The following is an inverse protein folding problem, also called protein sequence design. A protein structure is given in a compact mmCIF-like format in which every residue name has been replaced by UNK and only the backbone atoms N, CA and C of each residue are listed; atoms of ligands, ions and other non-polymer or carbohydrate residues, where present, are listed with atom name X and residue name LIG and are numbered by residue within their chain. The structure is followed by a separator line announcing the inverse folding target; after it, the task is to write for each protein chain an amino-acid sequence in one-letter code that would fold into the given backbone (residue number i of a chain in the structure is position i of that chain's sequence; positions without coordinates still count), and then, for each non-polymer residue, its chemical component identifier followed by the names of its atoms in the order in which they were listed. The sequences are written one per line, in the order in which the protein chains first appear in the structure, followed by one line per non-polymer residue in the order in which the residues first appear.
data_IF_475560534296
#
_entry.id   IF_475560534296
#
_cell.length_a   1.000
_cell.length_b   1.000
_cell.length_c   1.000
_cell.angle_alpha   90.00
_cell.angle_beta   90.00
_cell.angle_gamma   90.00
#
_symmetry.space_group_name_H-M   'P 1'
#
loop_
_entity.id
_entity.type
_entity.pdbx_description
1 polymer ?
#
# COMPACT_ATOMS: atom_id res chain seq x y z
N UNK A 1 8.61 2.04 11.05
CA UNK A 1 8.33 2.78 10.57
C UNK A 1 6.86 3.53 10.65
N UNK A 2 7.10 4.71 10.39
CA UNK A 2 5.50 5.73 10.56
C UNK A 2 5.64 6.22 9.10
N UNK A 3 4.17 6.20 8.72
CA UNK A 3 3.87 7.45 7.43
C UNK A 3 2.06 7.84 7.36
N UNK A 4 2.44 8.92 6.80
CA UNK A 4 1.36 9.61 6.31
C UNK A 4 1.07 9.64 5.20
N UNK A 5 0.41 9.40 4.48
CA UNK A 5 0.31 9.74 3.13
C UNK A 5 -1.55 9.97 2.57
N UNK A 6 -1.99 11.01 1.46
CA UNK A 6 -2.77 11.50 0.41
C UNK A 6 -2.66 10.60 -0.34
N UNK A 7 -4.01 9.78 -1.00
CA UNK A 7 -4.14 9.43 -2.44
C UNK A 7 -4.13 10.70 -3.47
N UNK A 8 -3.57 10.60 -4.42
CA UNK A 8 -3.39 11.45 -5.55
C UNK A 8 -4.37 12.11 -5.96
N UNK A 9 -5.32 13.20 -5.50
CA UNK A 9 -6.53 13.24 -5.85
C UNK A 9 -7.71 12.65 -5.36
N UNK A 10 -8.94 12.82 -6.08
CA UNK A 10 -10.11 12.33 -5.38
C UNK A 10 -10.25 11.34 -6.15
N UNK A 11 -10.81 10.14 -5.71
CA UNK A 11 -10.49 8.48 -6.09
C UNK A 11 -9.19 8.49 -7.05
N UNK A 12 -8.29 8.66 -5.96
CA UNK A 12 -6.60 8.23 -6.26
C UNK A 12 -6.48 6.45 -5.77
N UNK A 13 -5.32 6.27 -6.03
CA UNK A 13 -4.93 4.86 -6.04
C UNK A 13 -4.06 5.06 -4.69
N UNK A 14 -3.50 4.52 -4.05
CA UNK A 14 -2.50 4.09 -3.32
C UNK A 14 -1.87 2.75 -3.08
N UNK A 15 -0.74 2.81 -2.49
CA UNK A 15 0.02 1.66 -2.26
C UNK A 15 0.07 0.73 -4.02
N UNK A 16 0.19 1.52 -5.05
CA UNK A 16 0.57 0.96 -6.11
C UNK A 16 1.59 1.65 -7.12
N UNK A 17 2.05 0.67 -7.95
CA UNK A 17 1.86 -0.72 -8.44
C UNK A 17 1.81 -1.68 -7.06
N UNK A 18 0.93 -2.72 -7.33
CA UNK A 18 0.97 -3.15 -6.10
C UNK A 18 2.12 -3.71 -5.52
N UNK A 19 2.56 -3.99 -4.30
CA UNK A 19 3.66 -4.11 -3.97
C UNK A 19 3.74 -5.43 -2.34
N UNK A 20 4.38 -5.95 -2.02
CA UNK A 20 4.40 -6.56 -0.69
C UNK A 20 5.84 -6.66 -0.06
N UNK A 21 6.30 -6.85 1.51
CA UNK A 21 6.94 -7.07 2.33
C UNK A 21 6.66 -7.50 3.24
N UNK A 22 6.48 -9.53 2.96
CA UNK A 22 6.31 -10.51 3.99
C UNK A 22 6.91 -11.72 3.69
N UNK A 23 8.37 -11.45 2.81
CA UNK A 23 9.42 -12.43 2.95
C UNK A 23 10.48 -11.74 3.49
N UNK A 24 11.91 -12.36 4.18
CA UNK A 24 13.21 -11.38 4.58
C UNK A 24 14.38 -12.49 3.61
N UNK A 25 13.99 -11.90 2.16
CA UNK A 25 14.74 -12.36 1.27
C UNK A 25 15.76 -11.29 0.34
N UNK A 26 16.48 -10.27 1.41
CA UNK A 26 17.62 -8.90 0.97
C UNK A 26 18.34 -9.66 -0.40
N UNK A 27 18.85 -8.98 -1.14
CA UNK A 27 18.21 -7.07 -1.28
C UNK A 27 17.08 -7.08 -1.38
N UNK A 28 16.51 -8.18 -2.07
CA UNK A 28 14.73 -8.16 -2.79
C UNK A 28 13.88 -7.37 -2.09
N UNK A 29 13.54 -7.94 -0.74
CA UNK A 29 12.46 -8.09 0.22
C UNK A 29 12.46 -8.29 1.40
N UNK A 30 12.50 -6.95 1.80
CA UNK A 30 12.40 -7.30 3.69
C UNK A 30 10.89 -7.30 4.39
N UNK A 31 10.74 -8.24 5.49
CA UNK A 31 9.77 -8.36 6.39
C UNK A 31 9.59 -7.80 7.53
N UNK A 32 8.28 -7.19 6.84
CA UNK A 32 7.64 -6.09 7.55
C UNK A 32 6.00 -6.18 7.72
N UNK A 33 5.43 -6.37 8.60
CA UNK A 33 3.86 -6.10 9.29
C UNK A 33 3.37 -4.98 8.88
N UNK A 34 2.35 -4.50 8.60
CA UNK A 34 1.64 -3.35 8.51
C UNK A 34 -0.06 -2.91 9.09
N UNK A 35 -0.06 -2.13 9.16
CA UNK A 35 -1.42 -1.38 9.63
C UNK A 35 -1.68 -0.31 8.86
N UNK A 36 -2.96 0.09 8.72
CA UNK A 36 -3.38 1.35 7.35
C UNK A 36 -4.58 1.45 8.79
N UNK A 37 -4.83 2.77 8.75
CA UNK A 37 -5.73 3.18 9.00
C UNK A 37 -6.71 4.92 8.35
N UNK A 38 -7.71 4.65 7.87
CA UNK A 38 -8.34 5.25 7.12
C UNK A 38 -8.80 7.01 7.37
N UNK A 39 -8.66 7.69 6.70
CA UNK A 39 -9.65 8.76 6.72
C UNK A 39 -10.01 9.26 5.26
N UNK A 40 -11.29 9.58 5.47
CA UNK A 40 -11.84 10.49 4.09
C UNK A 40 -12.53 12.01 4.14
N UNK A 41 -12.16 12.09 3.18
CA UNK A 41 -13.00 13.77 3.40
C UNK A 41 -13.84 14.14 1.70
N UNK A 42 -15.06 14.24 2.12
CA UNK A 42 -16.22 14.25 3.46
C UNK A 42 -16.14 12.90 4.11
N UNK A 43 -16.34 12.75 5.55
CA UNK A 43 -16.18 12.04 6.38
C UNK A 43 -17.22 10.55 5.82
N UNK A 44 -18.11 10.77 5.00
CA UNK A 44 -18.73 9.85 4.48
C UNK A 44 -18.27 8.83 3.22
N UNK A 45 -17.34 9.26 2.79
CA UNK A 45 -16.89 8.96 1.73
C UNK A 45 -16.08 7.14 1.97
N UNK A 46 -15.62 6.63 0.79
CA UNK A 46 -15.49 5.29 1.41
C UNK A 46 -13.99 4.91 0.13
N UNK A 47 -13.85 3.56 -0.16
CA UNK A 47 -13.01 3.16 -0.88
C UNK A 47 -13.08 1.81 -0.20
N UNK A 48 -11.40 1.11 -0.97
CA UNK A 48 -11.02 -0.59 -1.17
C UNK A 48 -10.12 -0.35 -0.69
N UNK A 49 -9.45 -1.75 0.00
CA UNK A 49 -8.32 -2.07 -0.11
C UNK A 49 -8.23 -3.63 -0.33
N UNK A 50 -7.31 -3.75 -1.31
CA UNK A 50 -7.52 -5.02 -1.86
C UNK A 50 -6.24 -5.57 -1.22
N UNK A 51 -6.18 -6.83 -1.30
CA UNK A 51 -5.31 -8.06 -0.77
C UNK A 51 -5.26 -8.99 -1.48
N UNK A 52 -4.12 -9.14 -2.39
CA UNK A 52 -3.76 -10.42 -3.18
C UNK A 52 -2.56 -11.23 -2.83
N UNK A 53 -2.54 -12.66 -2.41
CA UNK A 53 -1.56 -12.99 -2.16
C UNK A 53 -0.60 -13.96 -3.36
N UNK A 54 0.51 -13.79 -2.84
CA UNK A 54 1.61 -14.56 -3.96
C UNK A 54 0.97 -15.73 -4.29
N UNK A 55 1.06 -15.91 -5.69
CA UNK A 55 0.55 -17.22 -6.57
C UNK A 55 -1.00 -17.21 -6.62
N UNK A 56 -2.14 -16.53 -5.77
CA UNK A 56 -3.32 -16.17 -6.16
C UNK A 56 -3.42 -15.57 -7.56
N UNK A 57 -4.81 -15.72 -8.63
CA UNK A 57 -5.16 -15.34 -9.60
C UNK A 57 -6.25 -13.69 -8.79
N UNK A 58 -6.50 -13.77 -8.18
CA UNK A 58 -7.28 -12.95 -7.10
C UNK A 58 -7.37 -12.64 -6.28
N UNK A 59 -7.89 -12.01 -5.25
CA UNK A 59 -7.51 -11.45 -3.61
C UNK A 59 -8.83 -11.47 -3.19
N UNK A 60 -8.53 -11.10 -1.82
CA UNK A 60 -10.00 -10.28 -1.25
C UNK A 60 -9.96 -8.80 -1.17
N UNK A 61 -11.28 -8.07 -1.66
CA UNK A 61 -11.42 -7.07 -1.33
C UNK A 61 -12.07 -6.16 -0.16
N UNK A 62 -11.69 -5.24 0.59
CA UNK A 62 -12.49 -4.79 1.58
C UNK A 62 -12.29 -3.50 1.31
N UNK A 63 -14.58 -3.44 2.11
CA UNK A 63 -14.71 -2.04 1.75
C UNK A 63 -13.94 -1.20 3.11
N UNK A 64 -13.78 -0.07 2.87
CA UNK A 64 -12.84 0.83 3.91
C UNK A 64 -13.76 2.49 3.73
N UNK A 65 -14.15 2.77 4.97
CA UNK A 65 -14.74 3.94 5.29
C UNK A 65 -13.97 4.41 6.27
N UNK A 66 -14.53 5.95 6.95
CA UNK A 66 -13.35 6.49 7.80
C UNK A 66 -13.37 6.24 8.84
N UNK A 67 -12.61 5.94 9.66
CA UNK A 67 -11.80 5.11 10.64
C UNK A 67 -11.62 3.88 10.30
N UNK A 68 -11.88 3.24 9.33
CA UNK A 68 -11.33 1.35 9.26
C UNK A 68 -10.34 1.58 9.46
N UNK A 69 -9.58 0.51 9.96
CA UNK A 69 -7.74 -0.16 10.50
C UNK A 69 -8.12 -1.62 9.50
N UNK A 70 -7.27 -1.73 8.85
CA UNK A 70 -6.68 -2.95 8.07
C UNK A 70 -5.15 -3.74 8.90
N UNK A 71 -5.05 -4.34 8.82
CA UNK A 71 -3.88 -5.05 9.45
C UNK A 71 -3.45 -6.06 7.95
N UNK A 72 -2.10 -5.98 7.93
CA UNK A 72 -1.69 -6.78 6.48
C UNK A 72 -0.52 -7.58 6.96
N UNK A 73 -0.34 -8.94 6.77
CA UNK A 73 0.21 -9.67 7.12
C UNK A 73 1.03 -9.92 6.00
N UNK A 74 0.66 -10.15 4.83
CA UNK A 74 1.03 -10.54 3.47
C UNK A 74 0.58 -10.86 2.25
N UNK A 75 1.33 -10.42 1.06
CA UNK A 75 0.41 -10.18 -0.11
C UNK A 75 0.26 -8.59 -0.60
N UNK A 76 0.30 -8.48 -2.17
CA UNK A 76 0.08 -7.22 -2.50
C UNK A 76 -1.09 -6.60 -2.01
N UNK A 77 -1.07 -5.10 -1.82
CA UNK A 77 -1.80 -4.50 -1.06
C UNK A 77 -2.24 -2.94 -1.22
N UNK A 78 -2.77 -2.71 -2.69
CA UNK A 78 -3.05 -1.37 -2.86
C UNK A 78 -3.97 -1.08 -2.83
N UNK A 79 -4.39 0.18 -2.77
CA UNK A 79 -6.06 0.64 -2.06
C UNK A 79 -6.01 2.09 -3.13
N UNK A 80 -7.73 2.22 -3.20
CA UNK A 80 -8.43 3.25 -3.83
C UNK A 80 -9.35 3.98 -3.64
N UNK A 81 -9.53 5.28 -3.57
CA UNK A 81 -10.78 5.97 -2.94
C UNK A 81 -12.00 6.26 -3.92
N UNK A 82 -13.09 5.98 -3.59
CA UNK A 82 -14.14 6.13 -4.42
C UNK A 82 -14.07 7.21 -5.11
N UNK A 83 -14.88 7.89 -6.50
CA UNK A 83 -14.68 9.16 -7.00
C UNK A 83 -15.40 9.94 -6.51
N UNK A 84 -14.52 11.53 -6.56
CA UNK A 84 -14.70 12.68 -5.72
C UNK A 84 -14.55 12.49 -4.44
N UNK A 85 -14.14 11.45 -3.33
CA UNK A 85 -13.10 11.44 -2.22
C UNK A 85 -12.14 11.39 -2.07
N UNK A 86 -11.54 12.33 -1.19
CA UNK A 86 -9.90 12.17 -1.00
C UNK A 86 -9.90 11.22 -0.06
N UNK A 87 -8.96 10.93 0.10
CA UNK A 87 -8.27 9.41 1.36
C UNK A 87 -7.13 9.89 1.76
N UNK A 88 -7.15 9.86 3.08
CA UNK A 88 -5.73 9.69 3.62
C UNK A 88 -5.21 8.63 4.73
N UNK A 89 -4.12 8.24 5.02
CA UNK A 89 -3.88 6.79 5.55
C UNK A 89 -2.97 7.21 6.23
N UNK A 90 -2.55 6.66 7.60
CA UNK A 90 -1.68 6.49 7.85
C UNK A 90 -1.22 5.18 8.16
N UNK A 91 0.12 4.50 8.08
CA UNK A 91 0.64 3.36 7.88
C UNK A 91 1.77 3.26 9.71
N UNK A 92 1.56 2.33 9.99
CA UNK A 92 2.51 1.57 10.84
C UNK A 92 3.21 0.12 10.59
N UNK A 93 4.73 0.17 9.91
CA UNK A 93 5.23 -0.80 9.62
C UNK A 93 6.08 -1.05 10.82
N UNK A 94 6.19 -2.53 11.15
CA UNK A 94 7.49 -3.03 11.76
C UNK A 94 7.83 -4.13 11.01
N UNK A 95 9.21 -4.32 10.74
CA UNK A 95 9.87 -4.89 10.58
C UNK A 95 10.81 -5.64 11.43
N UNK A 96 10.73 -7.23 10.78
CA UNK A 96 11.42 -8.48 11.87
C UNK A 96 12.94 -8.17 12.23
N UNK A 97 13.69 -7.12 10.91
CA UNK A 97 15.34 -7.79 11.63
C UNK A 97 15.93 -5.98 11.45
N UNK A 98 15.12 -5.22 10.82
CA UNK A 98 15.71 -3.70 10.20
C UNK A 98 14.59 -2.79 9.87
N UNK A 99 15.31 -1.89 10.19
CA UNK A 99 13.96 -0.46 9.90
C UNK A 99 13.71 0.26 8.11
N UNK A 100 15.23 0.01 7.29
CA UNK A 100 14.55 0.11 5.81
C UNK A 100 13.54 -0.64 5.43
N UNK A 101 12.39 -0.55 4.38
CA UNK A 101 11.87 -1.33 3.86
C UNK A 101 12.42 -1.76 2.40
N UNK A 102 12.41 -2.50 1.68
CA UNK A 102 12.56 -2.98 0.83
C UNK A 102 11.47 -3.57 0.31
N UNK A 103 10.66 -3.23 -0.53
CA UNK A 103 9.31 -3.40 -1.34
C UNK A 103 9.25 -4.28 -2.30
N UNK A 104 8.84 -5.63 -2.44
CA UNK A 104 9.31 -6.11 -3.69
C UNK A 104 7.37 -5.76 -4.45
N UNK A 105 7.59 -5.64 -5.86
CA UNK A 105 6.37 -5.06 -6.07
C UNK A 105 6.01 -6.31 -7.62
N UNK A 106 4.45 -6.53 -7.74
CA UNK A 106 3.90 -7.37 -8.38
C UNK A 106 4.59 -7.74 -10.05
N UNK A 107 5.39 -8.38 -10.43
CA UNK A 107 5.38 -8.84 -11.50
C UNK A 107 5.13 -8.43 -12.33
N UNK A 108 3.86 -8.85 -12.82
CA UNK A 108 2.50 -8.35 -13.96
C UNK A 108 2.50 -6.42 -14.04
N UNK A 109 3.06 -6.19 -12.87
CA UNK A 109 2.73 -4.76 -12.85
C UNK A 109 3.89 -3.91 -12.70
N UNK A 110 4.93 -4.49 -12.38
CA UNK A 110 6.60 -3.42 -12.42
C UNK A 110 6.97 -2.72 -13.69
N UNK A 111 6.32 -3.06 -15.03
CA UNK A 111 6.80 -2.23 -15.98
C UNK A 111 6.08 -0.51 -15.52
N UNK A 112 5.39 -0.69 -14.71
CA UNK A 112 4.41 0.93 -14.70
C UNK A 112 5.35 1.86 -13.35
N UNK A 113 6.67 0.97 -12.77
CA UNK A 113 7.85 1.97 -11.99
C UNK A 113 8.44 2.78 -13.01
N UNK A 114 8.23 2.19 -14.24
CA UNK A 114 8.94 3.70 -15.31
C UNK A 114 8.19 4.50 -16.08
N UNK A 115 6.64 3.81 -15.95
CA UNK A 115 5.71 4.73 -16.20
C UNK A 115 5.54 6.28 -15.70
N UNK A 116 5.30 5.64 -14.14
CA UNK A 116 4.50 6.49 -13.29
C UNK A 116 5.81 7.51 -12.22
N UNK A 117 5.37 8.77 -12.84
CA UNK A 117 6.07 10.28 -12.55
C UNK A 117 6.69 10.09 -11.20
N UNK A 118 7.80 9.86 -10.54
CA UNK A 118 8.16 10.18 -8.98
C UNK A 118 8.04 9.05 -8.75
N UNK A 119 8.28 7.85 -8.88
CA UNK A 119 7.80 6.89 -8.27
C UNK A 119 8.77 5.84 -7.56
N UNK A 120 10.22 6.48 -8.60
CA UNK A 120 11.25 5.82 -8.06
C UNK A 120 12.27 6.37 -7.07
N UNK A 121 11.80 8.02 -6.83
CA UNK A 121 12.24 8.54 -6.01
C UNK A 121 11.25 8.78 -4.54
N UNK A 122 9.98 8.10 -4.59
CA UNK A 122 9.51 7.57 -3.70
C UNK A 122 10.05 6.25 -3.03
N UNK A 123 10.32 5.71 -3.79
CA UNK A 123 11.10 4.15 -3.34
C UNK A 123 11.89 4.71 -2.49
N UNK A 124 13.35 4.89 -2.83
CA UNK A 124 14.27 5.70 -2.41
C UNK A 124 14.39 6.60 -0.93
N UNK A 125 13.17 6.79 -0.71
CA UNK A 125 12.96 7.42 1.14
C UNK A 125 12.67 6.82 1.92
N UNK A 126 12.28 5.07 1.14
CA UNK A 126 12.02 3.94 2.25
C UNK A 126 13.40 2.74 2.44
N UNK A 127 14.07 2.99 1.43
CA UNK A 127 15.51 2.60 1.69
C UNK A 127 16.29 3.15 2.61
#
# INVERSE_FOLDING_TARGET
LVSELYTVGAGGWSGFPPHKHDTDALPNESRHDEVYNFRFNPEHGFGAQFLTREGDEMGDVYHIRNGSTIQIDKGYHPCVAGPGYEMYYFTILAGLSQRPLHQNFHPEHAYQLETIPGIKDMINKFK
#
